data_IF_090372782958
#
_entry.id   IF_090372782958
#
_cell.length_a   1.000
_cell.length_b   1.000
_cell.length_c   1.000
_cell.angle_alpha   90.00
_cell.angle_beta   90.00
_cell.angle_gamma   90.00
#
_symmetry.space_group_name_H-M   'P 1'
#
loop_
_entity.id
_entity.type
_entity.pdbx_description
1 polymer ?
#
# COMPACT_ATOMS: atom_id res chain seq x y z
N UNK A 1 -45.48 -1.40 -28.09
CA UNK A 1 -44.08 -1.25 -27.18
C UNK A 1 -44.39 -0.81 -25.94
N UNK A 2 -45.62 0.06 -26.01
CA UNK A 2 -45.61 0.92 -24.33
C UNK A 2 -46.68 -0.18 -23.66
N UNK A 3 -47.37 -1.71 -24.15
CA UNK A 3 -47.95 -2.51 -23.40
C UNK A 3 -47.00 -2.92 -22.26
N UNK A 4 -45.93 -3.35 -23.11
CA UNK A 4 -44.84 -4.50 -22.16
C UNK A 4 -44.09 -3.54 -21.20
N UNK A 5 -44.30 -2.65 -20.92
CA UNK A 5 -43.26 -1.72 -19.39
C UNK A 5 -44.43 -1.05 -18.92
N UNK A 6 -45.56 -1.26 -19.14
CA UNK A 6 -46.64 -1.19 -18.68
C UNK A 6 -46.87 -2.14 -17.52
N UNK A 7 -47.46 -3.37 -18.28
CA UNK A 7 -47.37 -4.85 -17.60
C UNK A 7 -46.01 -4.95 -16.97
N UNK A 8 -44.82 -5.04 -17.52
CA UNK A 8 -43.90 -4.74 -16.37
C UNK A 8 -44.01 -3.56 -15.13
N UNK A 9 -44.12 -2.38 -15.15
CA UNK A 9 -44.06 -2.28 -13.88
C UNK A 9 -45.73 -2.40 -12.95
N UNK A 10 -46.32 -3.37 -13.74
CA UNK A 10 -48.07 -3.78 -12.77
C UNK A 10 -47.12 -5.02 -12.09
N UNK A 11 -46.86 -6.09 -12.35
CA UNK A 11 -46.49 -7.74 -12.39
C UNK A 11 -44.94 -7.60 -11.33
N UNK A 12 -43.66 -6.59 -12.05
CA UNK A 12 -42.65 -6.21 -11.16
C UNK A 12 -42.76 -6.38 -9.46
N UNK A 13 -43.85 -5.38 -9.06
CA UNK A 13 -44.20 -5.36 -7.51
C UNK A 13 -44.40 -6.95 -6.62
N UNK A 14 -45.46 -7.01 -7.79
CA UNK A 14 -46.27 -9.07 -7.62
C UNK A 14 -44.97 -9.71 -7.60
N UNK A 15 -43.96 -9.58 -8.23
CA UNK A 15 -43.01 -10.50 -8.99
C UNK A 15 -42.17 -10.84 -7.30
N UNK A 16 -41.85 -9.58 -6.84
CA UNK A 16 -40.81 -9.41 -5.70
C UNK A 16 -41.46 -9.38 -3.92
N UNK A 17 -42.59 -9.54 -4.49
CA UNK A 17 -43.29 -10.29 -3.21
C UNK A 17 -43.59 -11.54 -3.35
N UNK A 18 -43.23 -12.42 -4.25
CA UNK A 18 -43.28 -14.19 -4.26
C UNK A 18 -44.30 -14.10 -4.77
N UNK A 19 -44.95 -13.87 -5.64
CA UNK A 19 -46.80 -14.25 -6.02
C UNK A 19 -46.38 -15.13 -7.27
N UNK A 20 -47.26 -15.95 -7.46
CA UNK A 20 -46.50 -16.79 -8.95
C UNK A 20 -47.66 -16.32 -9.34
N UNK A 21 -47.01 -15.61 -10.84
CA UNK A 21 -47.72 -15.20 -12.03
C UNK A 21 -47.88 -15.70 -12.71
N UNK A 22 -48.69 -16.67 -13.23
CA UNK A 22 -49.50 -17.04 -14.53
C UNK A 22 -49.43 -15.89 -16.05
N UNK A 23 -48.63 -16.28 -16.62
CA UNK A 23 -48.46 -15.38 -17.75
C UNK A 23 -49.14 -16.30 -19.70
N UNK A 24 -49.24 -16.97 -19.16
CA UNK A 24 -50.41 -17.93 -20.29
C UNK A 24 -51.14 -17.51 -21.05
N UNK A 25 -52.01 -16.47 -20.54
CA UNK A 25 -53.17 -15.89 -20.96
C UNK A 25 -52.72 -14.77 -21.65
N UNK A 26 -51.31 -14.14 -21.58
CA UNK A 26 -50.69 -13.40 -22.77
C UNK A 26 -50.41 -13.51 -24.35
N UNK A 27 -50.36 -12.64 -25.40
CA UNK A 27 -49.77 -12.93 -26.44
C UNK A 27 -48.63 -13.15 -26.29
N UNK A 28 -48.75 -14.66 -27.70
CA UNK A 28 -46.99 -15.23 -27.51
C UNK A 28 -45.85 -14.65 -27.44
N UNK A 29 -45.96 -13.00 -28.27
CA UNK A 29 -44.65 -11.73 -27.94
C UNK A 29 -44.64 -11.27 -27.06
N UNK A 30 -45.12 -11.79 -25.90
CA UNK A 30 -45.02 -10.80 -24.86
C UNK A 30 -44.07 -11.99 -23.67
N UNK A 31 -44.71 -13.09 -24.15
CA UNK A 31 -44.36 -14.09 -22.59
C UNK A 31 -42.78 -14.10 -22.36
N UNK A 32 -42.38 -14.25 -23.63
CA UNK A 32 -40.41 -14.43 -23.27
C UNK A 32 -40.14 -13.12 -22.85
N UNK A 33 -40.22 -11.90 -23.20
CA UNK A 33 -40.15 -10.95 -23.05
C UNK A 33 -40.23 -10.98 -21.00
N UNK A 34 -41.35 -10.74 -20.93
CA UNK A 34 -41.69 -10.82 -19.38
C UNK A 34 -41.12 -11.71 -18.49
N UNK A 35 -41.05 -13.14 -18.92
CA UNK A 35 -40.37 -14.07 -18.59
C UNK A 35 -38.70 -13.84 -17.70
N UNK A 36 -38.14 -13.20 -18.64
CA UNK A 36 -36.80 -12.53 -18.62
C UNK A 36 -36.56 -11.21 -17.69
N UNK A 37 -37.47 -10.83 -17.71
CA UNK A 37 -36.98 -9.53 -17.27
C UNK A 37 -37.97 -9.38 -15.88
N UNK A 38 -38.94 -10.00 -15.33
CA UNK A 38 -39.41 -9.89 -14.26
C UNK A 38 -38.46 -10.62 -13.26
N UNK A 39 -38.51 -10.44 -11.80
CA UNK A 39 -37.60 -10.68 -10.89
C UNK A 39 -37.86 -12.17 -10.73
N UNK A 40 -37.32 -13.07 -10.77
CA UNK A 40 -36.90 -14.54 -10.49
C UNK A 40 -36.84 -14.37 -8.94
N UNK A 41 -37.66 -15.31 -8.01
CA UNK A 41 -37.80 -15.18 -6.94
C UNK A 41 -36.69 -16.21 -5.96
N UNK A 42 -36.48 -17.76 -7.38
CA UNK A 42 -35.46 -18.45 -6.90
C UNK A 42 -34.00 -17.84 -7.25
N UNK A 43 -33.81 -16.96 -8.33
CA UNK A 43 -32.60 -16.77 -8.71
C UNK A 43 -32.52 -15.50 -7.92
N UNK A 44 -33.06 -14.46 -7.19
CA UNK A 44 -33.12 -13.69 -6.31
C UNK A 44 -32.46 -14.24 -5.13
N UNK A 45 -32.94 -15.46 -4.62
CA UNK A 45 -32.72 -15.92 -3.42
C UNK A 45 -31.53 -16.54 -3.54
N UNK A 46 -30.72 -17.37 -4.74
CA UNK A 46 -29.59 -17.89 -4.80
C UNK A 46 -28.88 -16.67 -4.92
N UNK A 47 -28.77 -15.33 -5.21
CA UNK A 47 -28.40 -14.10 -5.63
C UNK A 47 -28.10 -13.43 -4.29
N UNK A 48 -28.81 -13.71 -3.12
CA UNK A 48 -28.85 -13.36 -1.49
C UNK A 48 -28.07 -14.27 -1.07
N UNK A 49 -28.41 -15.53 -1.26
CA UNK A 49 -27.45 -16.16 -0.17
C UNK A 49 -25.70 -16.56 -0.90
N UNK A 50 -25.90 -16.59 -1.81
CA UNK A 50 -24.95 -16.02 -2.06
C UNK A 50 -23.48 -15.14 -1.60
N UNK A 51 -24.68 -13.45 -1.79
CA UNK A 51 -24.50 -12.56 -1.36
C UNK A 51 -24.57 -12.74 1.09
N UNK A 52 -24.68 -13.78 1.30
CA UNK A 52 -25.02 -13.93 3.09
C UNK A 52 -23.86 -14.85 3.54
N UNK A 53 -23.21 -15.18 2.28
CA UNK A 53 -21.81 -16.31 2.76
C UNK A 53 -20.72 -15.07 3.27
N UNK A 54 -20.34 -15.13 4.78
CA UNK A 54 -18.74 -14.52 4.45
C UNK A 54 -17.85 -14.82 3.65
N UNK A 55 -17.56 -14.18 2.83
CA UNK A 55 -16.19 -14.87 1.53
C UNK A 55 -15.04 -15.54 2.63
N UNK A 56 -15.66 -17.15 2.29
CA UNK A 56 -14.39 -17.87 3.18
C UNK A 56 -13.27 -17.61 2.71
N UNK A 57 -13.31 -17.22 1.53
CA UNK A 57 -11.71 -17.22 0.54
C UNK A 57 -10.71 -15.32 1.39
N UNK A 58 -12.10 -14.21 1.82
CA UNK A 58 -11.30 -13.70 2.55
C UNK A 58 -10.30 -13.94 4.01
N UNK A 59 -11.35 -14.63 4.65
CA UNK A 59 -10.44 -15.34 6.08
C UNK A 59 -9.51 -16.43 5.77
N UNK A 60 -9.48 -17.16 4.37
CA UNK A 60 -8.14 -18.00 4.13
C UNK A 60 -7.10 -16.88 3.91
N UNK A 61 -7.59 -15.80 3.08
CA UNK A 61 -6.51 -15.10 2.95
C UNK A 61 -5.80 -14.67 3.29
N UNK A 62 -6.57 -13.85 4.84
CA UNK A 62 -6.00 -13.12 6.03
C UNK A 62 -4.77 -14.56 7.00
N UNK A 63 -5.58 -15.77 6.98
CA UNK A 63 -4.66 -16.59 7.46
C UNK A 63 -3.69 -16.98 6.99
N UNK A 64 -3.35 -17.46 5.95
CA UNK A 64 -1.80 -17.07 4.79
C UNK A 64 -1.19 -16.33 5.02
N UNK A 65 -1.39 -14.77 4.86
CA UNK A 65 -0.47 -13.37 5.36
C UNK A 65 -0.41 -13.91 6.91
N UNK A 66 -1.21 -14.04 8.08
CA UNK A 66 -0.58 -14.32 9.21
C UNK A 66 0.45 -15.51 9.11
N UNK A 67 -0.08 -16.67 8.41
CA UNK A 67 1.39 -17.29 8.54
C UNK A 67 2.72 -16.92 8.31
N UNK A 68 2.40 -16.60 6.50
CA UNK A 68 3.66 -15.51 5.86
C UNK A 68 4.11 -15.18 7.03
N UNK A 69 3.96 -14.31 7.71
CA UNK A 69 4.46 -12.96 8.67
C UNK A 69 5.26 -14.20 10.03
N UNK A 70 4.30 -14.71 10.63
CA UNK A 70 4.87 -16.23 11.63
C UNK A 70 5.95 -16.63 11.15
N UNK A 71 6.28 -16.89 9.68
CA UNK A 71 7.32 -17.49 8.77
C UNK A 71 8.58 -16.67 8.96
N UNK A 72 8.23 -15.69 8.66
CA UNK A 72 8.77 -14.39 8.47
C UNK A 72 10.00 -13.94 9.43
N UNK A 73 9.16 -13.72 10.94
CA UNK A 73 9.12 -13.67 12.12
C UNK A 73 10.02 -14.26 12.72
N UNK A 74 10.11 -16.28 12.62
CA UNK A 74 10.94 -16.43 13.09
C UNK A 74 11.99 -17.07 12.43
N UNK A 75 12.06 -16.55 10.77
CA UNK A 75 13.45 -16.77 10.16
C UNK A 75 14.22 -15.51 10.54
N UNK A 76 13.23 -14.23 11.01
CA UNK A 76 14.23 -12.81 11.63
C UNK A 76 14.90 -13.25 13.16
N UNK A 77 13.82 -14.07 13.98
CA UNK A 77 14.80 -14.83 15.02
C UNK A 77 15.46 -15.29 15.04
N UNK A 78 15.85 -16.47 14.15
CA UNK A 78 16.83 -17.70 13.79
C UNK A 78 18.02 -16.57 13.33
N UNK A 79 17.91 -15.60 12.39
CA UNK A 79 19.06 -14.46 12.05
C UNK A 79 19.85 -13.73 13.70
N UNK A 80 18.83 -13.51 14.66
CA UNK A 80 19.36 -12.92 15.96
C UNK A 80 20.31 -13.88 16.41
N UNK A 81 19.80 -15.32 16.30
CA UNK A 81 20.63 -16.50 16.81
C UNK A 81 21.62 -16.88 16.02
N UNK A 82 21.75 -16.84 14.98
CA UNK A 82 23.23 -16.88 14.40
C UNK A 82 23.20 -18.21 13.16
N UNK A 83 21.64 -18.41 13.01
CA UNK A 83 21.28 -20.11 12.62
C UNK A 83 20.83 -19.48 11.63
N UNK A 84 21.33 -19.09 10.17
CA UNK A 84 20.68 -18.76 8.99
C UNK A 84 21.24 -18.70 7.94
N UNK A 85 20.46 -19.94 6.76
CA UNK A 85 21.04 -19.64 5.45
C UNK A 85 21.34 -18.82 4.53
N UNK A 86 21.24 -17.51 5.26
CA UNK A 86 21.41 -15.79 4.47
C UNK A 86 22.81 -15.72 3.93
N UNK A 87 23.02 -15.41 2.87
CA UNK A 87 23.96 -15.38 2.09
C UNK A 87 24.36 -13.61 2.49
N UNK A 88 24.98 -13.11 2.90
CA UNK A 88 25.52 -11.54 2.97
C UNK A 88 25.57 -10.86 1.82
N UNK A 89 26.42 -11.62 0.79
CA UNK A 89 26.42 -11.20 -0.47
C UNK A 89 24.96 -10.69 -1.28
N UNK A 90 23.87 -11.87 -1.07
CA UNK A 90 22.65 -11.73 -1.38
C UNK A 90 22.15 -10.11 -0.58
N UNK A 91 22.30 -9.99 0.17
CA UNK A 91 21.89 -8.82 1.59
C UNK A 91 22.24 -7.83 0.74
N UNK A 92 23.92 -7.85 0.40
CA UNK A 92 24.18 -6.27 -0.24
C UNK A 92 23.93 -6.13 -1.31
N UNK A 93 23.44 -7.00 -2.27
CA UNK A 93 22.95 -6.93 -3.24
C UNK A 93 21.73 -6.15 -3.43
N UNK A 94 20.79 -6.43 -2.48
CA UNK A 94 19.40 -6.11 -2.30
C UNK A 94 19.51 -4.56 -1.48
N UNK A 95 20.56 -4.17 -0.77
CA UNK A 95 20.62 -3.02 -0.28
C UNK A 95 21.24 -2.11 -1.31
N UNK A 96 21.91 -2.19 -2.29
CA UNK A 96 22.21 -1.83 -4.08
C UNK A 96 21.43 -1.24 -4.34
N UNK A 97 20.30 -2.64 -5.08
CA UNK A 97 19.05 -2.37 -5.49
C UNK A 97 18.14 -1.48 -5.11
N UNK A 98 17.79 -1.44 -3.91
CA UNK A 98 16.65 -0.88 -3.14
C UNK A 98 16.62 0.44 -2.74
N UNK A 99 18.04 0.79 -2.08
CA UNK A 99 18.81 1.81 -1.80
C UNK A 99 18.88 3.07 -2.69
N UNK A 100 20.26 2.79 -3.23
CA UNK A 100 20.74 3.68 -4.25
C UNK A 100 20.16 3.95 -5.64
N UNK A 101 19.71 2.87 -6.32
CA UNK A 101 18.64 3.02 -7.55
C UNK A 101 17.87 3.65 -7.47
N UNK A 102 16.97 4.00 -5.89
CA UNK A 102 15.82 4.28 -5.74
C UNK A 102 15.77 5.83 -5.53
N UNK A 103 17.27 6.61 -5.21
CA UNK A 103 17.30 7.99 -4.36
C UNK A 103 16.95 8.80 -5.61
N UNK A 104 17.00 8.99 -7.00
CA UNK A 104 17.10 9.87 -7.86
C UNK A 104 15.36 10.28 -7.93
N UNK A 105 14.76 8.79 -7.77
CA UNK A 105 12.94 8.90 -7.98
C UNK A 105 12.29 9.55 -6.67
N UNK A 106 12.68 9.11 -5.12
CA UNK A 106 12.30 9.42 -3.96
C UNK A 106 12.93 11.33 -4.06
N UNK A 107 14.17 11.32 -4.15
CA UNK A 107 14.25 12.79 -4.49
C UNK A 107 12.94 13.69 -5.17
N UNK A 108 13.03 13.35 -6.45
CA UNK A 108 12.18 13.97 -7.15
C UNK A 108 10.77 14.59 -6.55
N UNK A 109 10.25 13.04 -6.28
CA UNK A 109 8.65 12.71 -5.60
C UNK A 109 8.85 13.37 -4.72
N UNK A 110 9.78 13.55 -3.87
CA UNK A 110 9.77 14.23 -2.23
C UNK A 110 9.86 15.56 -2.36
N UNK A 111 10.82 16.19 -3.38
CA UNK A 111 10.85 17.49 -3.93
C UNK A 111 9.58 18.09 -4.32
N UNK A 112 8.61 17.29 -5.22
CA UNK A 112 7.30 18.00 -6.01
C UNK A 112 6.47 18.07 -4.63
N UNK A 113 6.34 16.90 -4.05
CA UNK A 113 5.16 16.62 -2.59
C UNK A 113 5.41 17.53 -1.52
N UNK A 114 6.71 18.35 -1.67
CA UNK A 114 7.12 19.04 -0.29
C UNK A 114 6.60 20.47 -0.78
N UNK A 115 6.77 20.53 -2.33
CA UNK A 115 6.42 22.20 -2.58
C UNK A 115 5.09 22.30 -2.69
N UNK A 116 4.37 20.99 -2.91
CA UNK A 116 2.52 21.18 -2.80
C UNK A 116 2.69 21.40 -1.39
N UNK A 117 2.85 20.77 -0.42
CA UNK A 117 2.77 20.71 0.93
C UNK A 117 2.67 22.15 1.14
N UNK A 118 4.43 22.82 1.45
CA UNK A 118 4.36 24.13 1.75
C UNK A 118 3.42 25.26 0.62
N UNK A 119 3.18 24.81 -0.32
CA UNK A 119 2.12 26.04 -1.07
C UNK A 119 0.95 26.50 -0.65
N UNK A 120 0.45 25.11 -0.62
CA UNK A 120 -1.29 24.85 0.18
C UNK A 120 -1.02 25.05 1.58
N UNK A 121 0.14 24.91 2.40
CA UNK A 121 0.05 24.86 3.75
C UNK A 121 0.31 26.25 4.00
N UNK A 122 1.40 27.23 3.40
CA UNK A 122 1.58 28.54 3.05
C UNK A 122 0.37 29.56 3.22
N UNK A 123 -0.66 29.01 2.03
CA UNK A 123 -1.10 29.73 1.47
C UNK A 123 -2.54 29.61 2.73
N UNK A 124 -2.90 28.83 3.12
CA UNK A 124 -3.58 28.82 4.49
C UNK A 124 -3.35 29.21 5.69
N UNK A 125 -1.92 29.34 5.98
CA UNK A 125 -1.48 30.32 6.95
C UNK A 125 -1.40 31.68 6.85
N UNK A 126 -1.26 32.10 5.74
CA UNK A 126 -1.12 33.52 5.64
C UNK A 126 -2.32 34.25 5.15
N UNK A 127 -3.64 33.55 5.18
CA UNK A 127 -4.90 34.09 5.64
C UNK A 127 -5.61 34.27 6.90
N UNK A 128 -4.38 33.31 7.82
CA UNK A 128 -4.54 33.60 9.13
C UNK A 128 -3.45 34.83 10.22
N UNK A 129 -2.84 35.19 9.24
CA UNK A 129 -1.75 36.42 9.25
C UNK A 129 -0.51 35.42 10.05
N UNK A 130 -0.12 34.65 9.91
CA UNK A 130 0.59 32.53 10.25
C UNK A 130 1.62 32.52 9.95
N UNK A 131 2.66 33.96 8.86
CA UNK A 131 3.22 33.47 8.34
C UNK A 131 4.28 32.41 8.05
N UNK A 132 4.43 32.89 9.69
CA UNK A 132 6.01 32.85 10.89
C UNK A 132 5.77 31.04 10.90
N UNK A 133 4.57 30.76 10.98
CA UNK A 133 4.56 28.88 11.03
C UNK A 133 4.35 28.14 9.61
N UNK A 134 4.75 28.57 8.34
CA UNK A 134 5.04 28.46 7.26
C UNK A 134 5.79 27.35 7.10
N UNK A 135 7.46 27.51 8.21
CA UNK A 135 8.73 26.81 8.58
C UNK A 135 8.33 25.51 9.72
N UNK A 136 7.35 25.55 10.58
CA UNK A 136 7.09 24.75 11.56
C UNK A 136 6.78 23.32 10.72
N UNK A 137 5.34 24.10 9.77
CA UNK A 137 4.15 23.25 9.21
C UNK A 137 5.02 22.39 8.24
N UNK A 138 5.73 22.87 7.47
CA UNK A 138 6.43 22.09 6.54
C UNK A 138 7.82 21.16 7.17
N UNK A 139 8.51 21.74 8.05
CA UNK A 139 9.69 20.66 9.19
C UNK A 139 9.19 19.63 9.52
N UNK A 140 7.97 19.75 10.16
CA UNK A 140 7.23 18.82 11.30
C UNK A 140 6.13 17.97 10.60
N UNK A 141 5.36 18.40 9.13
CA UNK A 141 4.40 17.55 8.49
C UNK A 141 4.64 16.69 7.50
N UNK A 142 6.14 17.36 6.83
CA UNK A 142 7.24 17.03 5.71
C UNK A 142 8.19 15.75 6.48
N UNK A 143 8.89 15.90 7.47
CA UNK A 143 9.63 15.05 8.42
C UNK A 143 9.35 14.19 8.59
N UNK A 144 8.42 14.64 9.65
CA UNK A 144 7.78 13.58 10.90
C UNK A 144 6.73 12.68 9.71
N UNK A 145 6.22 13.02 8.88
CA UNK A 145 4.49 11.88 8.40
C UNK A 145 4.93 11.80 6.70
N UNK A 146 5.40 13.05 6.04
CA UNK A 146 5.01 13.06 4.62
C UNK A 146 6.47 12.26 3.87
N UNK A 147 7.19 12.49 4.19
CA UNK A 147 8.46 11.52 3.86
C UNK A 147 8.82 10.26 3.86
N UNK A 148 8.45 9.51 5.05
CA UNK A 148 8.41 8.24 5.15
C UNK A 148 7.00 7.91 4.15
N UNK A 149 5.76 8.13 4.45
CA UNK A 149 4.85 7.95 3.73
C UNK A 149 5.29 7.62 1.92
N UNK A 150 5.56 9.11 1.72
CA UNK A 150 5.58 9.11 -0.31
C UNK A 150 7.13 8.32 -0.56
N UNK A 151 8.08 7.91 0.09
CA UNK A 151 9.41 6.86 0.53
C UNK A 151 8.45 5.53 0.17
N UNK A 152 7.25 5.29 1.13
CA UNK A 152 6.70 3.61 0.92
C UNK A 152 6.08 3.65 0.01
N UNK A 153 5.53 4.78 -0.61
CA UNK A 153 4.69 4.59 -1.98
C UNK A 153 5.62 4.54 -2.96
N UNK A 154 6.38 5.17 -3.11
CA UNK A 154 7.74 4.98 -4.63
C UNK A 154 7.93 3.80 -4.43
N UNK A 155 8.44 3.19 -3.13
CA UNK A 155 9.29 1.87 -2.90
C UNK A 155 7.89 0.78 -3.03
N UNK A 156 6.65 0.96 -3.01
CA UNK A 156 6.35 -0.24 -3.38
C UNK A 156 5.72 -0.42 -4.82
N UNK A 157 5.37 0.79 -5.45
CA UNK A 157 5.43 0.36 -7.26
C UNK A 157 6.48 -0.24 -7.50
N UNK A 158 8.12 0.02 -7.30
CA UNK A 158 9.37 -0.09 -7.83
C UNK A 158 9.88 -1.52 -7.38
N UNK A 159 10.10 -1.34 -5.76
CA UNK A 159 10.81 -2.08 -5.49
C UNK A 159 9.94 -3.55 -4.81
N UNK A 160 8.94 -3.29 -4.29
CA UNK A 160 8.08 -4.00 -3.94
C UNK A 160 7.48 -5.38 -5.46
N UNK A 161 6.74 -4.18 -6.19
CA UNK A 161 7.40 -5.05 -8.00
C UNK A 161 7.80 -5.42 -8.30
N UNK A 162 9.39 -4.88 -8.38
CA UNK A 162 10.62 -5.72 -8.43
C UNK A 162 10.69 -7.09 -7.58
N UNK A 163 10.06 -7.15 -6.41
CA UNK A 163 10.34 -8.61 -5.61
C UNK A 163 9.25 -9.34 -6.33
N UNK A 164 7.90 -8.71 -6.41
CA UNK A 164 6.86 -9.64 -6.72
C UNK A 164 7.22 -10.13 -8.59
N UNK A 165 7.78 -9.56 -8.78
CA UNK A 165 7.90 -10.26 -10.56
C UNK A 165 9.30 -10.89 -9.99
N UNK A 166 10.10 -10.51 -9.83
CA UNK A 166 11.63 -12.23 -9.47
C UNK A 166 10.93 -13.33 -8.98
N UNK A 167 10.58 -12.91 -7.74
CA UNK A 167 10.21 -14.32 -6.98
C UNK A 167 8.67 -15.45 -8.07
N UNK A 168 8.09 -14.30 -8.58
CA UNK A 168 7.24 -14.64 -9.59
C UNK A 168 7.51 -16.03 -10.75
N UNK A 169 8.56 -15.05 -10.93
CA UNK A 169 9.82 -15.92 -12.53
C UNK A 169 10.21 -16.79 -11.63
N UNK A 170 10.99 -16.76 -10.69
CA UNK A 170 11.20 -17.71 -10.04
C UNK A 170 10.87 -18.99 -9.97
N UNK A 171 9.09 -18.63 -9.41
CA UNK A 171 8.37 -19.57 -9.16
C UNK A 171 7.77 -20.52 -10.79
N UNK A 172 7.58 -19.68 -11.70
CA UNK A 172 7.38 -20.12 -13.02
C UNK A 172 8.45 -20.94 -13.24
N UNK A 173 9.68 -20.74 -13.20
CA UNK A 173 10.82 -21.50 -13.45
C UNK A 173 11.16 -22.40 -12.61
N UNK A 174 10.23 -23.34 -11.82
CA UNK A 174 10.59 -23.90 -10.99
C UNK A 174 11.72 -23.95 -9.63
N UNK A 175 12.48 -22.71 -9.68
CA UNK A 175 13.49 -22.88 -9.04
C UNK A 175 13.40 -22.85 -7.75
N UNK A 176 12.04 -21.84 -7.18
CA UNK A 176 11.60 -21.94 -5.28
C UNK A 176 11.48 -23.43 -5.42
N UNK A 177 10.77 -24.54 -5.70
CA UNK A 177 10.73 -25.82 -5.75
C UNK A 177 12.17 -26.38 -5.81
N UNK A 178 13.15 -26.28 -6.62
CA UNK A 178 14.44 -26.54 -6.32
C UNK A 178 15.09 -26.65 -5.65
N UNK A 179 14.92 -24.90 -4.32
CA UNK A 179 15.62 -24.95 -3.02
C UNK A 179 14.77 -25.47 -2.34
N UNK A 180 13.39 -25.84 -2.45
CA UNK A 180 12.32 -26.90 -1.01
C UNK A 180 13.38 -28.11 -1.23
N UNK A 181 13.79 -28.73 -2.19
CA UNK A 181 14.07 -29.98 -3.02
C UNK A 181 15.32 -30.31 -2.00
N UNK A 182 16.31 -29.43 -2.35
CA UNK A 182 17.57 -29.39 -1.25
C UNK A 182 17.40 -29.10 -0.02
N UNK A 183 16.13 -28.71 0.51
CA UNK A 183 16.43 -28.67 2.33
C UNK A 183 16.68 -26.99 2.29
N UNK A 184 16.54 -26.28 1.58
CA UNK A 184 16.78 -25.10 1.69
C UNK A 184 15.57 -23.95 1.93
N UNK A 185 15.56 -23.77 3.17
CA UNK A 185 14.29 -22.61 3.61
C UNK A 185 13.85 -21.30 3.00
N UNK A 186 12.98 -21.58 2.20
CA UNK A 186 12.93 -20.04 0.97
C UNK A 186 12.41 -18.71 1.60
N UNK A 187 12.69 -18.58 2.88
CA UNK A 187 11.59 -17.01 3.30
C UNK A 187 13.09 -16.83 3.93
N UNK A 188 13.88 -17.54 4.47
CA UNK A 188 15.35 -17.37 4.98
C UNK A 188 16.46 -17.01 3.86
N UNK A 189 16.23 -17.82 2.64
CA UNK A 189 16.91 -17.26 1.28
C UNK A 189 16.60 -16.39 0.78
N UNK A 190 15.47 -16.19 0.55
CA UNK A 190 14.81 -15.18 -0.56
C UNK A 190 14.36 -14.39 0.08
N UNK A 191 13.22 -14.19 1.22
CA UNK A 191 12.79 -13.30 1.89
C UNK A 191 13.40 -12.29 2.75
N UNK A 192 14.42 -13.10 3.31
CA UNK A 192 15.07 -11.87 4.53
C UNK A 192 16.12 -11.16 4.13
N UNK A 193 16.94 -11.59 3.08
CA UNK A 193 17.68 -10.29 2.49
C UNK A 193 17.01 -9.13 1.98
N UNK A 194 16.24 -9.27 1.39
CA UNK A 194 15.02 -8.06 0.81
C UNK A 194 14.35 -7.36 1.83
N UNK A 195 14.14 -8.10 3.30
CA UNK A 195 13.20 -7.41 4.56
C UNK A 195 14.17 -6.20 5.00
N UNK A 196 15.48 -6.99 5.23
CA UNK A 196 16.56 -6.53 5.94
C UNK A 196 17.47 -5.43 4.94
N UNK A 197 17.48 -5.62 3.58
CA UNK A 197 17.60 -4.20 3.36
C UNK A 197 16.61 -3.45 2.99
N UNK A 198 15.41 -3.26 3.02
CA UNK A 198 14.19 -2.63 2.91
C UNK A 198 14.44 -1.74 4.50
N UNK A 199 14.43 -2.26 5.67
CA UNK A 199 14.99 -2.02 6.79
C UNK A 199 15.74 -1.00 7.11
N UNK A 200 16.75 -0.91 6.42
CA UNK A 200 18.10 -0.33 6.10
C UNK A 200 18.16 1.02 5.59
N UNK A 201 17.36 0.60 4.38
CA UNK A 201 17.50 1.92 3.06
C UNK A 201 16.15 2.54 3.72
N UNK A 202 15.10 1.95 4.09
CA UNK A 202 13.63 2.71 4.45
C UNK A 202 14.25 3.95 5.12
N UNK A 203 14.70 3.85 6.12
CA UNK A 203 14.82 5.42 7.22
C UNK A 203 16.13 6.20 6.59
N UNK A 204 17.19 5.59 5.31
CA UNK A 204 17.97 6.54 4.71
C UNK A 204 17.51 7.01 3.47
N UNK A 205 16.50 6.39 2.85
CA UNK A 205 16.10 6.94 1.70
C UNK A 205 14.86 8.52 2.45
N UNK A 206 14.59 8.07 3.58
CA UNK A 206 12.98 9.16 4.06
C UNK A 206 13.89 10.24 4.51
N UNK A 207 15.55 10.06 5.21
CA UNK A 207 16.28 11.19 5.70
C UNK A 207 16.28 12.35 4.28
N UNK A 208 16.89 11.60 3.28
CA UNK A 208 17.40 12.06 1.70
C UNK A 208 15.62 12.83 1.85
N UNK A 209 14.56 12.30 1.60
CA UNK A 209 13.52 12.60 1.33
C UNK A 209 12.83 13.62 1.99
N UNK A 210 12.76 14.07 3.53
CA UNK A 210 12.67 14.91 3.98
C UNK A 210 13.46 15.96 4.06
N UNK A 211 14.55 15.97 3.81
CA UNK A 211 16.03 16.80 3.47
C UNK A 211 15.60 17.64 1.73
N UNK A 212 15.21 17.10 1.02
CA UNK A 212 14.92 17.20 -0.16
C UNK A 212 13.71 18.32 -0.25
N UNK A 213 12.79 17.10 0.90
CA UNK A 213 11.09 18.24 0.63
C UNK A 213 11.39 19.74 1.48
N UNK A 214 12.09 19.44 2.23
CA UNK A 214 12.01 20.57 3.43
C UNK A 214 12.99 21.69 2.19
N UNK A 215 13.95 21.52 1.59
CA UNK A 215 14.76 22.09 0.71
C UNK A 215 14.02 22.89 -0.19
N UNK A 216 12.75 22.37 -0.87
CA UNK A 216 12.07 23.08 -1.76
C UNK A 216 11.01 23.64 -1.18
N UNK A 217 10.61 23.18 -0.31
CA UNK A 217 9.34 23.60 0.75
C UNK A 217 10.27 25.30 1.26
N UNK A 218 11.37 25.22 1.80
CA UNK A 218 11.73 26.42 1.44
C UNK A 218 11.76 27.25 0.66
N UNK A 219 11.70 27.15 -0.35
CA UNK A 219 12.20 28.18 -2.07
C UNK A 219 10.94 28.32 -1.72
N UNK A 220 9.53 27.44 -1.83
CA UNK A 220 8.15 28.10 -1.62
C UNK A 220 7.78 29.30 -0.66
N UNK A 221 8.57 28.54 0.73
CA UNK A 221 7.96 29.82 1.69
C UNK A 221 8.77 31.12 1.86
N UNK A 222 10.03 30.73 0.89
CA UNK A 222 10.77 32.44 0.94
C UNK A 222 10.30 33.18 -0.58
N UNK A 223 10.34 32.57 -1.78
CA UNK A 223 9.92 32.75 -2.79
C UNK A 223 8.65 33.37 -3.29
N UNK A 224 7.83 33.10 -2.39
CA UNK A 224 5.92 33.25 -2.88
C UNK A 224 5.29 34.08 -1.38
N UNK A 225 6.02 34.01 0.07
CA UNK A 225 5.54 34.33 0.74
C UNK A 225 6.11 34.86 1.97
N UNK A 226 6.86 35.87 1.48
CA UNK A 226 7.75 37.04 2.00
C UNK A 226 8.74 36.55 3.31
N UNK A 227 8.89 35.12 3.22
CA UNK A 227 9.53 34.47 4.22
C UNK A 227 11.28 35.12 4.61
N UNK A 228 12.05 35.91 4.80
CA UNK A 228 13.44 35.13 4.84
C UNK A 228 14.32 34.28 5.11
N UNK A 229 15.39 34.29 4.06
CA UNK A 229 15.80 32.60 4.41
C UNK A 229 16.49 32.25 6.13
N UNK A 230 16.53 33.27 6.62
CA UNK A 230 17.09 33.01 8.45
C UNK A 230 16.18 32.93 9.15
N UNK A 231 14.96 33.74 9.32
CA UNK A 231 13.96 33.25 9.79
C UNK A 231 13.28 31.65 9.55
N UNK A 232 13.32 31.41 8.08
CA UNK A 232 12.96 30.15 7.50
C UNK A 232 13.96 29.23 8.02
N UNK A 233 15.16 29.07 8.36
CA UNK A 233 15.92 28.14 8.85
C UNK A 233 16.36 28.02 10.39
N UNK A 234 15.89 29.25 10.79
CA UNK A 234 15.73 29.45 12.42
C UNK A 234 14.85 28.70 13.20
N UNK A 235 13.47 28.99 11.95
CA UNK A 235 12.02 28.29 12.63
C UNK A 235 12.46 26.73 12.21
N UNK A 236 12.82 26.40 11.32
CA UNK A 236 13.24 25.32 10.94
C UNK A 236 14.09 24.54 12.52
N UNK A 237 14.96 24.87 12.53
CA UNK A 237 15.93 24.80 13.93
C UNK A 237 14.69 24.08 15.04
N UNK A 238 14.17 25.12 14.95
CA UNK A 238 13.39 25.39 16.30
C UNK A 238 12.28 24.00 16.34
N UNK A 239 11.78 23.98 14.95
CA UNK A 239 10.58 23.15 15.12
C UNK A 239 11.28 21.59 15.17
N UNK A 240 12.44 21.31 14.54
CA UNK A 240 12.85 20.21 14.34
C UNK A 240 13.37 19.65 15.51
N UNK A 241 12.56 18.51 16.31
CA UNK A 241 12.91 17.61 17.67
C UNK A 241 13.58 16.67 17.22
N UNK A 242 15.03 15.83 17.77
CA UNK A 242 15.53 14.97 17.83
C UNK A 242 14.38 13.58 17.43
N UNK A 243 12.66 13.91 18.48
CA UNK A 243 12.27 13.11 18.46
C UNK A 243 11.12 12.89 17.34
N UNK A 244 10.66 14.01 16.46
CA UNK A 244 9.92 13.94 15.17
C UNK A 244 10.99 13.15 13.80
N UNK A 245 12.00 13.65 14.12
CA UNK A 245 13.07 12.72 13.56
C UNK A 245 13.12 11.42 13.32
N UNK A 246 13.47 10.61 14.62
CA UNK A 246 13.56 9.13 14.90
C UNK A 246 12.12 8.84 14.60
N UNK A 247 10.93 8.97 14.93
CA UNK A 247 9.58 8.69 15.15
C UNK A 247 9.77 8.86 12.36
N UNK A 248 10.23 9.84 12.29
CA UNK A 248 10.11 10.14 10.90
C UNK A 248 10.73 8.37 10.17
N UNK A 249 12.01 8.39 10.58
CA UNK A 249 12.90 7.36 10.67
C UNK A 249 12.04 6.03 10.44
N UNK A 250 11.57 5.81 12.12
CA UNK A 250 11.13 4.37 12.58
C UNK A 250 10.11 4.18 11.36
N UNK A 251 9.17 5.31 11.36
CA UNK A 251 8.11 5.14 9.91
C UNK A 251 8.74 4.64 8.77
N UNK A 252 9.70 5.27 8.33
CA UNK A 252 9.83 4.93 6.98
C UNK A 252 10.61 3.45 7.15
N UNK A 253 11.79 2.65 8.27
CA UNK A 253 11.75 1.63 8.58
C UNK A 253 10.19 0.39 8.01
N UNK A 254 9.59 0.69 9.07
CA UNK A 254 8.26 -0.13 9.36
C UNK A 254 7.59 0.05 7.65
N UNK A 255 7.38 1.06 7.12
CA UNK A 255 6.90 1.45 5.38
C UNK A 255 7.84 0.46 4.73
N UNK A 256 9.02 0.55 4.99
CA UNK A 256 10.00 -0.33 3.79
C UNK A 256 9.75 -1.72 3.81
N UNK A 257 10.07 -2.42 5.43
CA UNK A 257 9.42 -3.86 5.79
C UNK A 257 8.08 -4.08 4.94
N UNK A 258 7.38 -3.43 5.36
CA UNK A 258 5.71 -3.70 4.61
C UNK A 258 5.66 -3.82 2.97
N UNK A 259 6.86 -3.16 2.31
CA UNK A 259 6.92 -3.13 1.31
C UNK A 259 7.57 -4.60 0.70
N UNK A 260 8.86 -4.97 1.36
CA UNK A 260 9.28 -6.00 1.35
C UNK A 260 8.20 -7.53 1.39
N UNK A 261 7.65 -7.50 2.81
CA UNK A 261 6.57 -8.33 2.80
C UNK A 261 5.61 -8.76 2.03
N UNK A 262 4.55 -7.34 1.72
CA UNK A 262 3.96 -7.44 0.85
C UNK A 262 4.11 -8.13 -0.92
N UNK A 263 5.72 -7.30 -1.01
CA UNK A 263 5.85 -7.57 -2.83
C UNK A 263 6.62 -9.34 -2.50
N UNK A 264 6.89 -9.74 -1.24
CA UNK A 264 8.13 -11.09 -1.49
C UNK A 264 6.89 -12.12 -0.92
N UNK A 265 5.83 -11.63 -0.26
CA UNK A 265 4.54 -12.77 -0.36
C UNK A 265 3.56 -12.69 -1.73
N UNK A 266 3.74 -11.97 -2.69
CA UNK A 266 2.54 -12.16 -3.67
C UNK A 266 3.49 -13.05 -4.76
N UNK A 267 4.82 -12.53 -4.53
CA UNK A 267 5.80 -13.29 -5.46
C UNK A 267 5.90 -14.62 -5.58
N UNK A 268 6.00 -15.11 -4.19
CA UNK A 268 6.41 -16.29 -3.72
C UNK A 268 4.73 -16.96 -3.77
N UNK A 269 3.46 -16.31 -4.01
CA UNK A 269 2.57 -17.22 -3.88
C UNK A 269 1.86 -16.76 -5.70
N UNK A 270 2.49 -15.99 -6.39
CA UNK A 270 2.39 -16.32 -7.74
C UNK A 270 1.94 -17.49 -8.70
N UNK A 271 0.95 -17.38 -9.73
CA UNK A 271 0.64 -18.71 -10.40
C UNK A 271 2.01 -18.98 -11.45
N UNK A 272 2.30 -20.07 -11.92
CA UNK A 272 3.05 -20.73 -13.21
C UNK A 272 3.18 -19.76 -13.98
N UNK A 273 2.49 -18.82 -14.68
CA UNK A 273 2.35 -18.34 -15.78
C UNK A 273 2.96 -16.83 -15.59
N UNK A 274 3.56 -15.94 -17.33
CA UNK A 274 3.74 -14.58 -16.85
C UNK A 274 2.86 -13.68 -16.71
N UNK A 275 1.28 -13.55 -16.55
CA UNK A 275 0.22 -13.27 -16.91
C UNK A 275 0.13 -13.40 -15.11
N UNK A 276 0.27 -14.33 -14.44
CA UNK A 276 0.21 -14.39 -13.08
C UNK A 276 1.02 -13.95 -12.18
N UNK A 277 2.43 -13.75 -12.81
CA UNK A 277 3.76 -12.70 -12.94
C UNK A 277 3.15 -11.25 -12.28
N UNK A 278 2.42 -10.57 -13.62
CA UNK A 278 2.00 -9.29 -13.92
C UNK A 278 0.98 -9.29 -12.55
N UNK A 279 -0.02 -10.31 -12.75
CA UNK A 279 -1.07 -9.70 -11.55
C UNK A 279 -0.56 -9.94 -10.52
N UNK A 280 0.64 -10.80 -9.45
CA UNK A 280 1.10 -11.04 -8.77
C UNK A 280 2.12 -9.89 -8.17
N UNK A 281 2.28 -8.80 -9.81
CA UNK A 281 3.24 -7.94 -9.38
C UNK A 281 2.36 -6.69 -9.01
N UNK A 282 1.46 -6.26 -9.50
CA UNK A 282 0.00 -4.95 -9.24
C UNK A 282 -0.56 -5.65 -7.81
N UNK A 283 -0.62 -6.90 -7.55
CA UNK A 283 -1.59 -7.02 -6.05
C UNK A 283 -0.27 -6.93 -5.07
N UNK A 284 0.87 -6.57 -5.01
CA UNK A 284 1.73 -6.39 -4.50
C UNK A 284 1.85 -5.02 -4.33
N UNK A 285 1.79 -4.22 -5.01
CA UNK A 285 1.95 -2.43 -4.88
C UNK A 285 0.47 -2.32 -4.03
N UNK A 286 -0.38 -2.90 -4.34
CA UNK A 286 -1.73 -2.62 -4.06
C UNK A 286 -1.92 -2.85 -2.02
N UNK A 287 -1.08 -4.21 -2.27
CA UNK A 287 -0.95 -4.95 -0.58
C UNK A 287 -0.30 -3.94 0.03
N UNK A 288 0.57 -3.75 -0.28
CA UNK A 288 1.96 -2.83 0.59
C UNK A 288 1.02 -1.22 1.08
N UNK A 289 0.57 -0.47 -0.18
CA UNK A 289 -0.19 0.76 -0.20
C UNK A 289 -1.50 0.42 1.45
N UNK A 290 -1.84 -0.56 1.07
CA UNK A 290 -3.42 -0.91 2.43
C UNK A 290 -2.48 -1.10 3.33
N UNK A 291 -1.44 -1.92 3.52
CA UNK A 291 -0.49 -1.97 4.56
C UNK A 291 -0.19 -0.75 5.39
N UNK A 292 0.64 -0.08 4.58
CA UNK A 292 1.50 1.38 5.06
C UNK A 292 0.03 2.39 5.49
N UNK A 293 -1.03 2.15 4.95
CA UNK A 293 -2.21 3.19 5.28
C UNK A 293 -2.56 2.69 6.73
N UNK A 294 -2.90 1.62 6.77
CA UNK A 294 -3.23 0.83 7.86
C UNK A 294 -2.11 1.52 8.86
N UNK A 295 -0.53 0.83 8.73
CA UNK A 295 0.08 1.12 10.27
C UNK A 295 0.33 2.90 9.90
N UNK A 296 0.44 3.14 9.31
CA UNK A 296 0.48 4.67 9.21
C UNK A 296 -0.23 5.43 10.31
N UNK A 297 -2.00 5.07 10.28
CA UNK A 297 -2.70 5.14 10.97
C UNK A 297 -2.31 4.67 12.86
N UNK A 298 -2.28 3.52 12.73
CA UNK A 298 -1.78 2.68 14.05
C UNK A 298 -0.73 3.07 14.52
N UNK A 299 0.64 3.74 13.88
CA UNK A 299 2.06 4.52 14.53
C UNK A 299 1.37 5.66 14.75
N UNK A 300 0.62 6.66 13.91
CA UNK A 300 0.48 8.04 14.63
C UNK A 300 -0.53 7.92 15.79
N UNK A 301 -1.47 7.21 16.24
CA UNK A 301 -1.60 7.15 17.21
C UNK A 301 -1.00 6.83 18.36
N UNK A 302 0.19 5.46 18.33
CA UNK A 302 0.70 5.08 19.21
C UNK A 302 1.78 6.23 19.60
N UNK A 303 2.19 6.59 18.55
CA UNK A 303 3.58 7.77 18.76
C UNK A 303 2.50 9.30 19.73
N UNK A 304 1.44 9.41 19.26
CA UNK A 304 1.08 10.72 19.72
C UNK A 304 0.49 9.95 21.37
N UNK A 305 0.27 9.13 21.71
CA UNK A 305 -0.21 8.27 22.95
C UNK A 305 1.08 8.46 24.13
N UNK A 306 2.16 8.19 23.26
CA UNK A 306 3.52 7.91 23.52
C UNK A 306 4.30 10.02 24.14
N UNK A 307 3.31 10.84 23.42
CA UNK A 307 3.94 11.94 23.89
C UNK A 307 4.91 12.51 22.86
N UNK A 308 5.05 11.66 21.74
CA UNK A 308 6.42 12.10 20.84
C UNK A 308 5.43 12.24 19.59
#
# INVERSE_FOLDING_TARGET
PPFAGALWQLLAPLARAGVALDLSGLPRALQPLLTLSLPQPALAAAAAQAAAQPPAEAEAEWHKTLVFIGETLAALGRLLHGHTAMRRADWLWQVEQTGPRSLPIVLLVSALVGLIVAYMGAEQLQRFGAQSFIANLVTIGVVREIAALVVGIVLAGRVGAAFAAQLGSMRAGEEIDALTVLGVDRVEYLVLPRLLALAVTGPLLTLCAGMAGLAVGGVVAVGLYDVTVLAYLASTREAMSGADLCVGLIKGSVYGMLVALAGCRQGLTAGRSAQAVGEATTAAVVQAIVWMVVAASLLTVIFQRLGV
#
